data_IF_326316103319
#
_entry.id   IF_326316103319
#
_cell.length_a   1.000
_cell.length_b   1.000
_cell.length_c   1.000
_cell.angle_alpha   90.00
_cell.angle_beta   90.00
_cell.angle_gamma   90.00
#
_symmetry.space_group_name_H-M   'P 1'
#
loop_
_entity.id
_entity.type
_entity.pdbx_description
1 polymer ?
#
# COMPACT_ATOMS: atom_id res chain seq x y z
N UNK A 1 -7.60 -23.57 25.32
CA UNK A 1 -6.25 -22.73 25.37
C UNK A 1 -5.39 -22.33 24.24
N UNK A 2 -5.72 -21.65 23.54
CA UNK A 2 -5.14 -21.35 22.03
C UNK A 2 -5.42 -19.95 21.72
N UNK A 3 -6.04 -19.05 22.31
CA UNK A 3 -6.66 -17.82 21.85
C UNK A 3 -5.97 -16.55 22.34
N UNK A 4 -4.86 -17.28 22.61
CA UNK A 4 -3.74 -16.18 23.36
C UNK A 4 -2.36 -15.75 22.02
N UNK A 5 -2.66 -16.28 21.08
CA UNK A 5 -1.33 -15.40 20.23
C UNK A 5 -1.53 -14.18 19.62
N UNK A 6 -1.29 -13.31 19.25
CA UNK A 6 -1.52 -11.94 18.37
C UNK A 6 -2.51 -10.88 18.84
N UNK A 7 -2.09 -10.44 19.67
CA UNK A 7 -2.52 -9.17 20.35
C UNK A 7 -1.35 -8.01 20.30
N UNK A 8 -1.42 -7.96 18.89
CA UNK A 8 -0.87 -6.40 17.65
C UNK A 8 -1.89 -5.10 18.71
N UNK A 9 -1.42 -3.85 18.91
CA UNK A 9 -2.36 -2.93 18.90
C UNK A 9 -2.65 -2.56 17.71
N UNK A 10 -4.15 -2.84 18.12
CA UNK A 10 -5.12 -2.61 16.84
C UNK A 10 -5.82 -3.95 15.84
N UNK A 11 -5.23 -4.96 16.28
CA UNK A 11 -5.83 -6.24 15.14
C UNK A 11 -6.57 -7.13 16.29
N UNK A 12 -8.05 -6.71 16.32
CA UNK A 12 -8.64 -7.98 16.68
C UNK A 12 -10.11 -8.92 15.81
N UNK A 13 -9.46 -9.66 15.87
CA UNK A 13 -10.46 -11.03 16.31
C UNK A 13 -10.90 -11.64 14.78
N UNK A 14 -10.26 -13.03 14.79
CA UNK A 14 -10.84 -14.40 13.96
C UNK A 14 -12.23 -14.42 14.30
N UNK A 15 -13.11 -15.05 13.40
CA UNK A 15 -14.51 -15.28 14.35
C UNK A 15 -13.99 -16.57 14.80
N UNK A 16 -14.78 -17.39 15.37
CA UNK A 16 -15.13 -18.36 16.01
C UNK A 16 -15.17 -19.57 15.23
N UNK A 17 -15.28 -19.56 13.74
CA UNK A 17 -14.78 -20.49 12.59
C UNK A 17 -13.49 -20.54 12.02
N UNK A 18 -12.37 -19.57 12.54
CA UNK A 18 -11.03 -19.31 11.94
C UNK A 18 -11.20 -18.14 10.78
N UNK A 19 -12.43 -17.95 10.15
CA UNK A 19 -12.38 -16.48 9.26
C UNK A 19 -12.55 -15.33 9.44
N UNK A 20 -11.19 -14.47 8.67
CA UNK A 20 -11.24 -13.16 9.53
C UNK A 20 -12.40 -12.05 9.43
N UNK A 21 -12.68 -11.33 10.37
CA UNK A 21 -13.64 -10.73 10.28
C UNK A 21 -13.35 -9.30 8.98
N UNK A 22 -14.74 -8.43 8.80
CA UNK A 22 -14.28 -8.07 7.11
C UNK A 22 -13.24 -6.81 8.22
N UNK A 23 -12.37 -5.93 7.51
CA UNK A 23 -11.67 -4.72 7.98
C UNK A 23 -12.62 -3.67 8.38
N UNK A 24 -13.34 -3.17 8.37
CA UNK A 24 -14.50 -2.70 8.99
C UNK A 24 -14.84 -3.01 10.51
N UNK A 25 -15.15 -4.22 11.01
CA UNK A 25 -15.44 -5.12 11.90
C UNK A 25 -14.31 -5.15 12.79
N UNK A 26 -13.09 -4.80 12.02
CA UNK A 26 -11.68 -5.45 12.88
C UNK A 26 -11.10 -4.03 13.31
N UNK A 27 -11.43 -2.68 12.79
CA UNK A 27 -10.74 -1.53 12.60
C UNK A 27 -11.28 -0.98 14.47
N UNK A 28 -10.54 -0.78 15.34
CA UNK A 28 -11.09 -0.03 16.63
C UNK A 28 -11.24 1.57 16.36
N UNK A 29 -12.22 2.09 16.91
CA UNK A 29 -11.63 3.76 16.41
C UNK A 29 -10.62 4.41 16.21
N UNK A 30 -9.49 3.99 17.36
CA UNK A 30 -8.22 4.65 17.22
C UNK A 30 -7.40 4.07 15.82
N UNK A 31 -7.23 2.70 15.85
CA UNK A 31 -7.04 2.40 14.33
C UNK A 31 -7.76 2.74 13.05
N UNK A 32 -8.56 2.95 13.11
CA UNK A 32 -9.78 3.86 11.94
C UNK A 32 -8.57 5.38 11.84
N UNK A 33 -8.88 6.35 13.19
CA UNK A 33 -8.09 7.44 13.21
C UNK A 33 -6.24 7.46 13.02
N UNK A 34 -6.05 6.33 13.45
CA UNK A 34 -4.63 6.07 12.75
C UNK A 34 -4.38 5.62 11.39
N UNK A 35 -5.45 5.51 10.84
CA UNK A 35 -5.29 4.68 9.19
C UNK A 35 -5.79 6.15 8.37
N UNK A 36 -6.92 6.78 8.91
CA UNK A 36 -7.23 8.19 8.28
C UNK A 36 -6.10 9.21 8.32
N UNK A 37 -5.23 9.33 8.96
CA UNK A 37 -4.56 10.31 9.26
C UNK A 37 -2.99 9.70 8.71
N UNK A 38 -2.86 8.79 8.32
CA UNK A 38 -1.83 7.84 7.80
C UNK A 38 -0.49 8.00 8.97
N UNK A 39 -0.86 8.05 9.88
CA UNK A 39 0.36 8.17 11.08
C UNK A 39 0.91 6.61 10.96
N UNK A 40 -0.04 5.73 10.87
CA UNK A 40 1.07 3.92 10.27
C UNK A 40 1.88 3.91 9.49
N UNK A 41 2.26 5.31 9.08
CA UNK A 41 2.98 5.04 7.14
C UNK A 41 4.13 6.12 8.12
N UNK A 42 4.31 6.33 8.95
CA UNK A 42 5.55 7.14 9.77
C UNK A 42 6.52 6.27 9.54
N UNK A 43 6.61 5.26 10.22
CA UNK A 43 7.35 4.13 10.68
C UNK A 43 8.39 3.81 9.25
N UNK A 44 7.66 4.03 7.91
CA UNK A 44 8.42 4.11 6.56
C UNK A 44 9.34 4.82 6.69
N UNK A 45 9.08 6.62 7.32
CA UNK A 45 10.48 7.67 7.31
C UNK A 45 11.74 6.85 7.80
N UNK A 46 11.41 6.13 8.85
CA UNK A 46 13.10 5.45 9.45
C UNK A 46 13.58 4.74 8.54
N UNK A 47 12.94 4.07 7.77
CA UNK A 47 13.38 3.50 6.14
C UNK A 47 13.89 4.53 5.43
N UNK A 48 13.27 5.30 5.12
CA UNK A 48 14.07 6.30 3.93
C UNK A 48 14.84 7.01 4.83
N UNK A 49 15.31 7.37 5.88
CA UNK A 49 15.95 7.93 6.20
C UNK A 49 17.66 6.98 6.52
N UNK A 50 17.22 5.82 6.65
CA UNK A 50 18.65 4.62 6.64
C UNK A 50 18.85 4.02 5.26
N UNK A 51 17.90 4.36 4.35
CA UNK A 51 17.93 4.67 2.79
C UNK A 51 17.66 3.03 1.94
N UNK A 52 16.87 2.43 2.71
CA UNK A 52 16.16 1.20 2.23
C UNK A 52 14.99 1.61 1.83
N UNK A 53 14.31 2.28 1.70
CA UNK A 53 13.44 3.30 0.75
C UNK A 53 13.74 4.44 0.29
N UNK A 54 12.89 5.00 -0.70
CA UNK A 54 12.81 6.17 -1.08
C UNK A 54 11.30 7.08 -0.96
N UNK A 55 11.18 8.29 -0.88
CA UNK A 55 10.06 8.95 -0.68
C UNK A 55 9.04 8.64 -1.73
N UNK A 56 9.34 8.09 -3.20
CA UNK A 56 9.24 8.11 -4.11
C UNK A 56 9.77 6.92 -4.81
N UNK A 57 8.42 5.95 -4.83
CA UNK A 57 8.69 4.29 -5.89
C UNK A 57 7.61 3.69 -5.65
N UNK A 58 8.04 2.45 -6.45
CA UNK A 58 6.63 1.12 -6.26
C UNK A 58 6.64 1.31 -4.89
N UNK A 59 5.67 0.76 -4.54
CA UNK A 59 4.78 0.33 -3.06
C UNK A 59 5.20 -0.96 -2.50
N UNK A 60 6.02 -1.04 -1.83
CA UNK A 60 6.80 -2.55 -1.44
C UNK A 60 5.40 -3.02 -0.84
N UNK A 61 5.66 -4.76 -1.54
CA UNK A 61 4.79 -5.74 -1.52
C UNK A 61 4.73 -6.81 -0.68
N UNK A 62 4.16 -8.17 -0.70
CA UNK A 62 4.62 -9.09 0.31
C UNK A 62 5.62 -9.83 -0.71
N UNK A 63 6.29 -9.97 0.22
CA UNK A 63 7.32 -10.96 -0.49
C UNK A 63 7.02 -12.39 -1.08
N UNK A 64 5.78 -12.78 -0.49
CA UNK A 64 5.44 -13.68 -0.94
C UNK A 64 4.36 -13.64 -3.02
N UNK A 65 4.60 -12.39 -3.10
CA UNK A 65 4.56 -12.48 -4.49
C UNK A 65 5.33 -12.18 -5.74
N UNK A 66 6.77 -12.65 -5.21
CA UNK A 66 8.11 -12.48 -5.60
C UNK A 66 7.73 -13.59 -6.93
N UNK A 67 7.86 -14.66 -6.43
CA UNK A 67 7.50 -16.02 -7.45
C UNK A 67 6.08 -15.52 -8.59
N UNK A 68 5.48 -14.69 -8.12
CA UNK A 68 4.43 -14.39 -9.09
C UNK A 68 4.23 -13.57 -10.22
N UNK A 69 5.54 -12.73 -10.09
CA UNK A 69 5.88 -11.72 -10.68
C UNK A 69 6.42 -12.02 -12.33
N UNK A 70 6.05 -11.77 -13.26
CA UNK A 70 6.40 -11.83 -14.85
C UNK A 70 7.97 -10.96 -14.95
N UNK A 71 8.27 -11.04 -16.13
CA UNK A 71 9.87 -10.88 -16.13
C UNK A 71 9.53 -8.91 -16.21
N UNK A 72 8.33 -8.56 -16.81
CA UNK A 72 7.74 -6.60 -17.00
C UNK A 72 7.91 -6.63 -15.52
N UNK A 73 6.77 -7.30 -14.60
CA UNK A 73 6.61 -6.85 -13.26
C UNK A 73 7.57 -6.81 -12.30
N UNK A 74 8.58 -7.90 -13.05
CA UNK A 74 9.85 -7.61 -11.96
C UNK A 74 10.97 -6.79 -11.79
N UNK A 75 10.74 -5.50 -12.94
CA UNK A 75 10.97 -4.27 -13.34
C UNK A 75 10.90 -3.66 -12.08
N UNK A 76 9.96 -3.55 -11.52
CA UNK A 76 9.41 -3.03 -10.57
C UNK A 76 10.25 -2.58 -9.71
N UNK A 77 11.20 -3.78 -9.17
CA UNK A 77 12.39 -3.59 -8.02
C UNK A 77 13.81 -3.11 -8.54
N UNK A 78 13.77 -2.84 -9.93
CA UNK A 78 15.31 -1.92 -10.58
C UNK A 78 15.55 -0.75 -9.69
N UNK A 79 14.36 0.06 -9.34
CA UNK A 79 14.45 1.70 -8.29
C UNK A 79 13.95 1.06 -7.17
N UNK A 80 14.18 1.57 -5.74
CA UNK A 80 13.94 1.47 -4.38
C UNK A 80 12.40 2.00 -4.24
N UNK A 81 11.96 0.93 -3.39
CA UNK A 81 10.62 1.25 -2.73
C UNK A 81 10.04 2.54 -2.68
N UNK A 82 9.08 3.21 -2.30
CA UNK A 82 8.51 4.28 -2.33
C UNK A 82 7.71 4.27 -1.04
N UNK A 83 7.61 5.34 -0.20
CA UNK A 83 6.23 5.63 0.93
C UNK A 83 5.04 5.50 -0.12
N UNK A 84 5.28 6.75 -1.05
CA UNK A 84 4.58 6.70 -2.45
C UNK A 84 5.19 6.54 -3.47
N UNK A 85 3.85 6.45 -4.72
CA UNK A 85 4.72 6.42 -6.14
C UNK A 85 3.46 6.39 -7.32
N UNK A 86 3.47 6.10 -8.54
CA UNK A 86 2.82 6.79 -9.38
C UNK A 86 1.73 6.16 -9.20
N UNK A 87 1.39 4.71 -9.33
CA UNK A 87 0.02 4.20 -9.24
C UNK A 87 -0.31 4.43 -7.77
N UNK A 88 0.09 4.78 -6.85
CA UNK A 88 -0.86 5.52 -5.51
C UNK A 88 -1.66 6.36 -5.68
N UNK A 89 -0.30 7.31 -7.03
CA UNK A 89 -1.51 8.76 -7.08
C UNK A 89 -2.55 8.68 -8.35
N UNK A 90 -2.32 7.63 -8.92
CA UNK A 90 -3.03 7.19 -9.80
C UNK A 90 -4.41 6.52 -10.18
N UNK A 91 -4.91 5.86 -8.77
CA UNK A 91 -5.33 4.56 -8.32
C UNK A 91 -5.79 4.18 -7.23
N UNK A 92 -4.77 3.96 -6.49
CA UNK A 92 -4.46 3.44 -5.15
C UNK A 92 -4.81 2.16 -5.17
N UNK A 93 -6.58 1.90 -4.64
CA UNK A 93 -6.93 0.06 -4.57
C UNK A 93 -8.01 0.07 -5.46
N UNK A 94 -8.35 1.22 -6.24
CA UNK A 94 -9.78 0.84 -7.11
C UNK A 94 -8.81 0.47 -8.49
N UNK A 95 -7.53 -0.12 -8.90
CA UNK A 95 -7.14 -0.64 -10.11
C UNK A 95 -6.63 -1.84 -9.53
N UNK A 96 -6.87 -2.63 -10.87
CA UNK A 96 -6.28 -3.95 -10.93
C UNK A 96 -4.86 -3.88 -10.62
N UNK A 97 -4.45 -5.19 -10.33
CA UNK A 97 -2.99 -5.75 -10.21
C UNK A 97 -2.28 -5.20 -11.22
N UNK A 98 -2.63 -5.90 -12.90
CA UNK A 98 -2.28 -5.56 -13.47
C UNK A 98 -1.76 -4.07 -13.83
N UNK A 99 -2.98 -3.44 -13.86
CA UNK A 99 -2.70 -1.96 -13.87
C UNK A 99 -1.58 -1.37 -12.94
N UNK A 100 -2.12 -1.74 -11.95
CA UNK A 100 -0.64 -1.13 -11.00
C UNK A 100 0.67 -1.51 -11.14
N UNK A 101 1.04 -2.70 -11.31
CA UNK A 101 2.28 -2.99 -11.93
C UNK A 101 2.48 -2.36 -13.34
N UNK A 102 1.71 -2.44 -14.36
CA UNK A 102 2.20 -1.51 -15.38
C UNK A 102 2.06 0.26 -15.00
N UNK A 103 1.91 0.66 -13.97
CA UNK A 103 1.84 2.07 -13.41
C UNK A 103 3.69 2.28 -12.69
N UNK A 104 4.16 0.72 -12.10
CA UNK A 104 5.36 0.78 -11.57
C UNK A 104 6.23 0.79 -12.73
N UNK A 105 5.77 -0.10 -13.60
CA UNK A 105 7.20 0.03 -14.63
C UNK A 105 7.59 1.23 -15.42
N UNK A 106 6.01 1.78 -15.61
CA UNK A 106 5.78 2.95 -16.37
C UNK A 106 6.63 4.05 -15.36
N UNK A 107 6.78 4.29 -14.39
CA UNK A 107 7.43 5.13 -13.28
C UNK A 107 9.08 4.94 -13.68
N UNK A 108 9.04 3.50 -13.81
CA UNK A 108 10.83 2.80 -13.56
C UNK A 108 11.20 3.11 -15.19
N UNK A 109 10.87 3.72 -16.33
CA UNK A 109 10.91 4.08 -17.48
C UNK A 109 10.79 5.37 -17.30
N UNK A 110 10.46 6.30 -16.57
CA UNK A 110 10.63 7.67 -16.80
C UNK A 110 11.05 8.17 -15.49
N UNK A 111 11.50 7.93 -14.54
CA UNK A 111 12.41 8.51 -13.62
C UNK A 111 12.72 9.58 -13.85
N UNK A 112 12.45 10.75 -13.34
CA UNK A 112 12.67 11.74 -13.14
C UNK A 112 12.82 12.94 -12.20
N UNK A 113 13.68 13.72 -11.54
CA UNK A 113 13.27 14.44 -10.02
C UNK A 113 11.84 15.33 -10.51
N UNK A 114 11.35 16.02 -11.56
CA UNK A 114 10.14 16.42 -11.80
C UNK A 114 8.90 15.85 -11.73
N UNK A 115 9.08 14.57 -12.26
CA UNK A 115 8.11 13.30 -11.90
C UNK A 115 8.00 13.20 -10.33
N UNK A 116 8.66 12.80 -9.69
CA UNK A 116 9.05 12.64 -7.59
C UNK A 116 8.53 13.95 -7.17
N UNK A 117 8.89 15.24 -8.01
CA UNK A 117 8.55 16.40 -7.71
C UNK A 117 6.59 16.35 -7.36
N UNK A 118 6.20 15.97 -8.69
CA UNK A 118 4.78 16.41 -9.30
C UNK A 118 3.70 15.00 -8.29
N UNK A 119 4.48 13.74 -8.34
CA UNK A 119 3.96 12.72 -7.39
C UNK A 119 3.90 13.27 -6.06
N UNK A 120 4.90 14.29 -5.16
CA UNK A 120 4.40 14.17 -3.85
C UNK A 120 3.59 15.38 -3.76
N UNK A 121 3.65 16.34 -4.77
CA UNK A 121 2.41 17.69 -4.70
C UNK A 121 1.11 16.81 -5.12
N UNK A 122 0.71 15.46 -6.07
CA UNK A 122 -0.36 14.90 -6.36
C UNK A 122 -0.86 13.99 -4.69
N UNK A 123 0.68 13.46 -4.10
CA UNK A 123 0.29 12.62 -2.34
C UNK A 123 -0.55 13.89 -1.70
N UNK A 124 0.29 14.93 -1.41
CA UNK A 124 -0.14 16.13 -0.79
C UNK A 124 -1.54 16.58 -1.10
N UNK A 125 -1.98 16.82 -2.09
CA UNK A 125 -3.35 17.09 -2.67
C UNK A 125 -4.17 16.25 -2.27
N UNK A 126 -3.88 14.38 -2.31
CA UNK A 126 -4.82 13.33 -1.93
C UNK A 126 -4.87 13.45 -0.38
N UNK A 127 -3.31 13.69 0.28
CA UNK A 127 -3.73 13.54 1.74
C UNK A 127 -5.12 14.81 2.22
N UNK A 128 -4.94 16.31 1.75
CA UNK A 128 -5.49 17.22 2.44
C UNK A 128 -7.07 16.98 1.88
N UNK A 129 -7.02 16.42 0.71
CA UNK A 129 -8.81 16.71 0.22
C UNK A 129 -9.41 15.60 0.11
N UNK A 130 -8.69 14.43 0.83
CA UNK A 130 -9.36 13.55 1.40
C UNK A 130 -10.07 12.78 0.47
N UNK A 131 -9.59 12.91 -0.66
CA UNK A 131 -10.39 12.27 -2.04
C UNK A 131 -9.74 10.70 -2.13
N UNK A 132 -11.11 9.87 -1.76
CA UNK A 132 -10.43 8.54 -1.73
C UNK A 132 -10.57 7.34 -0.60
N UNK A 133 -10.69 8.36 0.39
CA UNK A 133 -10.75 8.04 2.07
C UNK A 133 -11.99 7.34 2.31
N UNK A 134 -13.26 8.05 1.63
CA UNK A 134 -14.29 7.84 2.51
C UNK A 134 -15.64 7.25 1.58
N UNK A 135 -14.46 6.59 0.02
CA UNK A 135 -15.30 5.54 -0.35
C UNK A 135 -16.43 4.53 0.22
N UNK A 136 -17.36 4.58 0.69
CA UNK A 136 -18.31 3.73 1.42
C UNK A 136 -17.81 2.00 0.72
N UNK A 137 -16.88 1.61 -0.35
CA UNK A 137 -16.38 0.68 -0.80
C UNK A 137 -15.22 0.35 -0.80
N UNK A 138 -14.49 0.19 1.28
CA UNK A 138 -13.31 -0.30 1.18
C UNK A 138 -13.37 -1.82 0.73
N UNK A 139 -13.24 -2.10 -0.87
CA UNK A 139 -13.08 -3.51 -1.28
C UNK A 139 -11.80 -3.59 -1.21
N UNK A 140 -11.53 -3.80 -0.19
CA UNK A 140 -10.42 -4.82 0.35
C UNK A 140 -9.90 -5.71 -1.62
N UNK A 141 -8.55 -5.39 -1.91
CA UNK A 141 -8.15 -6.05 -2.83
C UNK A 141 -7.84 -7.46 -2.66
N UNK A 142 -8.02 -8.03 -3.37
CA UNK A 142 -7.76 -9.53 -3.58
C UNK A 142 -6.40 -10.03 -3.65
N UNK A 143 -5.81 -11.25 -2.78
CA UNK A 143 -4.44 -11.21 -2.82
C UNK A 143 -4.11 -11.48 -4.30
N UNK A 144 -3.10 -10.79 -4.51
CA UNK A 144 -2.38 -11.22 -6.32
C UNK A 144 -1.76 -12.65 -6.45
N UNK A 145 -2.53 -13.21 -7.39
CA UNK A 145 -2.53 -14.57 -7.64
C UNK A 145 -1.40 -15.06 -9.13
N UNK A 146 -1.05 -13.89 -9.41
CA UNK A 146 -0.17 -13.93 -10.83
C UNK A 146 -1.07 -14.04 -11.92
N UNK A 147 -2.29 -13.64 -11.91
CA UNK A 147 -3.00 -14.05 -13.07
C UNK A 147 -3.92 -12.29 -13.28
N UNK A 148 -4.32 -12.16 -12.12
CA UNK A 148 -5.15 -10.99 -11.76
C UNK A 148 -5.05 -9.37 -11.87
#
# INVERSE_FOLDING_TARGET
RDAQESRGLGDVYKRQDGNLLSDADRLTKIGRFIRSTSIDELPQLINVLKGDMALVGPRPLLTQYLPLYNKEQMRRHEVRPGITGWAQVNGRNAISWTKKFELDVWYVNNLSFCLDLKILFLTIKKVFYRVDINSANDVTMEDFDGTN
#
